data_IF_475609493192
#
_entry.id   IF_475609493192
#
_cell.length_a   1.000
_cell.length_b   1.000
_cell.length_c   1.000
_cell.angle_alpha   90.00
_cell.angle_beta   90.00
_cell.angle_gamma   90.00
#
_symmetry.space_group_name_H-M   'P 1'
#
loop_
_entity.id
_entity.type
_entity.pdbx_description
1 polymer ?
#
# COMPACT_ATOMS: atom_id res chain seq x y z
N UNK A 1 -14.96 57.76 53.57
CA UNK A 1 -14.20 56.54 54.15
C UNK A 1 -14.26 55.09 52.89
N UNK A 2 -12.34 54.99 52.63
CA UNK A 2 -12.06 54.15 51.70
C UNK A 2 -12.90 53.45 50.73
N UNK A 3 -11.45 53.26 49.09
CA UNK A 3 -10.29 53.07 49.23
C UNK A 3 -10.16 53.04 47.81
N UNK A 4 -9.34 53.80 47.00
CA UNK A 4 -8.85 53.41 45.75
C UNK A 4 -8.14 51.74 45.39
N UNK A 5 -8.49 51.44 44.40
CA UNK A 5 -7.27 50.61 43.80
C UNK A 5 -8.06 49.57 42.96
N UNK A 6 -7.92 49.45 41.18
CA UNK A 6 -7.31 49.74 39.77
C UNK A 6 -7.27 47.99 39.91
N UNK A 7 -7.30 48.23 38.91
CA UNK A 7 -6.43 46.66 37.49
C UNK A 7 -6.98 45.89 37.12
N UNK A 8 -6.94 46.23 35.54
CA UNK A 8 -6.97 45.06 34.75
C UNK A 8 -8.02 44.52 34.20
N UNK A 9 -8.34 44.68 32.39
CA UNK A 9 -8.55 43.50 31.75
C UNK A 9 -7.95 42.14 31.78
N UNK A 10 -8.77 41.25 31.27
CA UNK A 10 -8.58 40.42 30.22
C UNK A 10 -9.82 39.78 29.30
N UNK A 11 -9.82 40.02 28.66
CA UNK A 11 -10.20 39.27 27.52
C UNK A 11 -10.00 38.17 26.91
N UNK A 12 -10.48 36.69 27.30
CA UNK A 12 -10.63 35.80 27.05
C UNK A 12 -11.17 35.12 26.51
N UNK A 13 -11.40 35.64 25.00
CA UNK A 13 -11.84 34.92 24.28
C UNK A 13 -11.50 32.98 23.75
N UNK A 14 -12.44 32.41 24.50
CA UNK A 14 -12.11 30.99 24.33
C UNK A 14 -12.45 30.53 22.59
N UNK A 15 -11.57 30.61 22.58
CA UNK A 15 -11.67 29.73 20.93
C UNK A 15 -11.43 28.44 21.06
N UNK A 16 -12.21 27.58 21.86
CA UNK A 16 -12.07 26.35 21.53
C UNK A 16 -12.14 25.86 19.95
N UNK A 17 -10.58 25.73 19.34
CA UNK A 17 -10.60 24.95 18.61
C UNK A 17 -11.03 23.74 18.93
N UNK A 18 -12.33 23.28 18.52
CA UNK A 18 -12.87 21.53 18.34
C UNK A 18 -12.30 21.52 16.83
N UNK A 19 -11.32 20.86 17.00
CA UNK A 19 -10.52 20.22 16.53
C UNK A 19 -11.78 18.49 16.21
N UNK A 20 -12.83 18.88 15.51
CA UNK A 20 -13.65 17.36 15.15
C UNK A 20 -12.45 16.92 14.64
N UNK A 21 -11.82 15.59 15.49
CA UNK A 21 -11.05 14.86 15.27
C UNK A 21 -12.07 14.01 13.96
N UNK A 22 -11.79 14.81 12.94
CA UNK A 22 -12.23 13.62 11.44
C UNK A 22 -11.76 12.34 11.97
N UNK A 23 -12.60 11.45 12.51
CA UNK A 23 -12.57 10.03 12.46
C UNK A 23 -13.00 9.78 11.31
N UNK A 24 -11.32 9.82 10.15
CA UNK A 24 -11.73 9.28 8.78
C UNK A 24 -10.53 8.70 8.69
N UNK A 25 -10.69 7.10 8.94
CA UNK A 25 -9.94 5.99 8.24
C UNK A 25 -9.71 5.49 9.50
N UNK A 26 -9.57 3.88 9.05
CA UNK A 26 -9.94 2.49 9.84
C UNK A 26 -8.39 2.01 10.62
N UNK A 27 -8.25 1.82 11.69
CA UNK A 27 -7.50 1.60 12.81
C UNK A 27 -6.72 0.18 11.49
N UNK A 28 -5.45 -0.33 11.98
CA UNK A 28 -4.75 -1.31 11.58
C UNK A 28 -4.34 -2.21 12.99
N UNK A 29 -5.00 -3.12 12.98
CA UNK A 29 -4.22 -4.29 14.40
C UNK A 29 -3.06 -4.37 14.13
N UNK A 30 -2.10 -3.85 15.31
CA UNK A 30 -0.76 -3.89 15.15
C UNK A 30 0.11 -2.94 14.76
N UNK A 31 -0.60 -2.06 14.33
CA UNK A 31 0.49 -0.91 14.02
C UNK A 31 -0.36 0.23 15.01
N UNK A 32 0.68 0.85 15.63
CA UNK A 32 0.36 1.73 16.35
C UNK A 32 0.32 3.11 15.86
N UNK A 33 1.56 3.20 15.17
CA UNK A 33 1.90 4.17 14.80
C UNK A 33 1.14 5.01 13.64
N UNK A 34 1.05 4.56 12.37
CA UNK A 34 0.27 4.23 11.25
C UNK A 34 1.60 5.61 10.52
N UNK A 35 2.62 5.13 10.48
CA UNK A 35 3.44 6.00 9.59
C UNK A 35 4.10 5.08 8.15
N UNK A 36 4.44 5.79 7.70
CA UNK A 36 5.28 5.59 6.33
C UNK A 36 6.64 6.04 6.83
N UNK A 37 8.07 4.49 6.33
CA UNK A 37 9.04 5.40 6.49
C UNK A 37 9.60 6.23 5.44
N UNK A 38 10.53 7.05 5.89
CA UNK A 38 10.60 8.14 5.09
C UNK A 38 12.46 7.74 4.48
N UNK A 39 12.15 7.49 3.66
CA UNK A 39 13.66 7.73 2.62
C UNK A 39 14.25 8.89 2.91
N UNK A 40 15.73 9.38 2.80
CA UNK A 40 16.37 10.83 2.10
C UNK A 40 16.49 10.25 1.15
N UNK A 41 16.66 11.70 0.23
CA UNK A 41 17.13 12.12 -1.04
C UNK A 41 18.69 11.16 -1.03
N UNK A 42 18.78 10.45 -2.37
CA UNK A 42 19.26 9.61 -3.04
C UNK A 42 19.52 7.92 -2.01
N UNK A 43 19.04 7.67 -1.13
CA UNK A 43 19.55 6.12 -0.29
C UNK A 43 17.61 5.40 -0.40
N UNK A 44 17.11 6.10 -1.43
CA UNK A 44 15.86 5.26 -2.17
C UNK A 44 16.01 3.58 -2.48
N UNK A 45 15.24 2.80 -2.28
CA UNK A 45 15.97 1.10 -3.18
C UNK A 45 15.71 1.25 -3.88
N UNK A 46 17.00 0.60 -4.47
CA UNK A 46 16.68 -0.01 -6.19
C UNK A 46 15.84 -0.99 -6.28
N UNK A 47 14.87 -0.85 -7.47
CA UNK A 47 13.69 -1.47 -7.53
C UNK A 47 14.22 -3.01 -8.35
N UNK A 48 14.99 -4.16 -7.60
CA UNK A 48 15.32 -4.90 -8.76
C UNK A 48 14.78 -6.93 -7.87
N UNK A 49 14.04 -6.96 -6.68
CA UNK A 49 13.76 -7.77 -6.13
C UNK A 49 14.78 -8.16 -4.88
N UNK A 50 15.33 -8.03 -4.36
CA UNK A 50 16.69 -7.94 -3.89
C UNK A 50 16.34 -6.93 -2.65
N UNK A 51 15.94 -7.46 -0.83
CA UNK A 51 15.31 -6.52 -0.36
C UNK A 51 16.40 -6.54 0.83
N UNK A 52 17.77 -5.61 0.80
CA UNK A 52 18.83 -6.21 1.30
C UNK A 52 18.91 -4.00 1.83
N UNK A 53 18.47 -3.40 0.86
CA UNK A 53 17.87 -1.65 1.13
C UNK A 53 16.95 -1.51 2.15
N UNK A 54 16.05 -2.32 2.19
CA UNK A 54 14.40 -2.38 3.46
C UNK A 54 15.45 -2.96 5.22
N UNK A 55 16.58 -3.95 4.96
CA UNK A 55 17.05 -3.79 6.48
C UNK A 55 16.89 -3.44 7.07
N UNK A 56 17.54 -1.63 6.92
CA UNK A 56 17.19 -0.83 7.71
C UNK A 56 16.25 -0.24 8.36
N UNK A 57 15.04 -0.48 7.42
CA UNK A 57 13.86 -0.11 8.68
C UNK A 57 13.37 -0.82 9.72
N UNK A 58 12.90 -0.32 10.96
CA UNK A 58 12.25 -0.93 11.65
C UNK A 58 11.29 -1.64 11.54
N UNK A 59 11.20 -2.71 12.04
CA UNK A 59 10.58 -3.85 12.76
C UNK A 59 9.43 -3.38 12.91
N UNK A 60 8.99 -2.02 13.32
CA UNK A 60 7.88 -1.65 13.66
C UNK A 60 7.00 -0.87 12.53
N UNK A 61 7.73 -0.37 11.32
CA UNK A 61 7.34 -0.31 10.15
C UNK A 61 6.54 -1.18 9.57
N UNK A 62 6.72 -2.74 9.76
CA UNK A 62 6.03 -4.13 8.95
C UNK A 62 4.71 -4.10 9.43
N UNK A 63 3.47 -4.51 8.55
CA UNK A 63 2.60 -4.91 8.45
C UNK A 63 2.76 -6.53 8.75
N UNK A 64 2.42 -6.83 9.63
CA UNK A 64 2.67 -8.52 9.78
C UNK A 64 1.61 -9.49 9.02
N UNK A 65 1.83 -10.72 8.68
CA UNK A 65 0.45 -11.08 8.00
C UNK A 65 -0.96 -11.25 9.00
N UNK A 66 -0.81 -11.90 10.01
CA UNK A 66 -1.58 -11.58 11.40
C UNK A 66 -2.43 -10.68 11.91
N UNK A 67 -1.85 -9.43 10.95
CA UNK A 67 -2.77 -8.22 11.05
C UNK A 67 -3.98 -7.61 10.08
N UNK A 68 -3.51 -8.92 8.83
CA UNK A 68 -4.43 -8.84 7.60
C UNK A 68 -5.77 -8.93 7.86
N UNK A 69 -6.83 -8.67 7.51
CA UNK A 69 -8.09 -9.09 7.69
C UNK A 69 -8.44 -9.84 6.27
N UNK A 70 -8.73 -10.66 6.42
CA UNK A 70 -9.53 -11.91 5.42
C UNK A 70 -11.20 -11.65 4.95
N UNK A 71 -11.03 -11.49 3.82
CA UNK A 71 -12.83 -10.89 3.32
C UNK A 71 -13.48 -12.28 2.53
N UNK A 72 -12.81 -13.08 2.03
CA UNK A 72 -13.70 -14.20 1.39
C UNK A 72 -14.16 -15.25 1.54
N UNK A 73 -13.11 -15.85 2.04
CA UNK A 73 -13.40 -17.37 3.21
C UNK A 73 -14.03 -16.74 4.72
N UNK A 74 -13.95 -15.66 5.09
CA UNK A 74 -14.75 -15.23 6.02
C UNK A 74 -13.81 -15.95 7.58
N UNK A 75 -12.27 -15.65 7.34
CA UNK A 75 -11.73 -16.20 8.03
C UNK A 75 -10.97 -14.75 9.06
N UNK A 76 -11.27 -13.73 8.92
CA UNK A 76 -11.18 -12.38 9.67
C UNK A 76 -9.46 -12.55 10.00
N UNK A 77 -9.37 -12.53 10.91
CA UNK A 77 -7.92 -12.64 11.27
C UNK A 77 -6.95 -14.48 11.30
N UNK A 78 -8.14 -15.19 11.88
CA UNK A 78 -7.88 -16.76 11.36
C UNK A 78 -6.83 -17.51 10.63
N UNK A 79 -6.18 -16.44 10.25
CA UNK A 79 -5.12 -16.67 8.86
C UNK A 79 -4.26 -17.88 9.10
N UNK A 80 -3.99 -18.53 7.98
CA UNK A 80 -3.08 -20.11 7.79
C UNK A 80 -2.01 -19.49 6.94
N UNK A 81 -0.70 -19.70 7.91
CA UNK A 81 0.15 -19.22 7.85
C UNK A 81 1.08 -20.29 6.53
N UNK A 82 0.96 -21.62 6.71
CA UNK A 82 1.10 -22.79 5.60
C UNK A 82 0.36 -22.89 4.37
N UNK A 83 0.07 -21.95 4.43
CA UNK A 83 -1.03 -21.63 3.04
C UNK A 83 -0.66 -20.35 2.59
N UNK A 84 -0.90 -19.04 3.11
CA UNK A 84 -0.10 -17.90 2.67
C UNK A 84 0.80 -17.00 3.78
N UNK A 85 1.62 -16.25 3.66
CA UNK A 85 2.10 -15.41 4.67
C UNK A 85 3.19 -14.18 4.29
N UNK A 86 2.68 -13.30 4.78
CA UNK A 86 3.07 -12.28 4.10
C UNK A 86 4.14 -11.11 5.40
N UNK A 87 4.44 -10.41 4.55
CA UNK A 87 4.74 -9.06 5.68
C UNK A 87 4.87 -7.73 4.16
N UNK A 88 4.45 -6.73 4.96
CA UNK A 88 4.26 -5.73 3.55
C UNK A 88 4.81 -4.62 4.50
N UNK A 89 5.84 -3.66 4.15
CA UNK A 89 5.95 -2.14 4.59
C UNK A 89 5.71 -0.82 3.34
N UNK A 90 5.58 0.47 3.67
CA UNK A 90 5.56 1.12 2.75
C UNK A 90 6.43 2.39 3.36
N UNK A 91 6.88 3.26 2.53
CA UNK A 91 7.61 3.69 2.45
C UNK A 91 7.31 5.08 1.71
N UNK A 92 7.85 6.58 1.99
CA UNK A 92 8.12 7.40 0.71
C UNK A 92 9.60 8.29 0.60
N UNK A 93 9.55 9.27 -0.36
CA UNK A 93 10.91 9.75 0.05
C UNK A 93 10.16 11.14 -0.69
N UNK A 94 10.70 12.22 0.16
CA UNK A 94 10.40 14.00 -0.53
C UNK A 94 11.54 14.03 -1.58
N UNK A 95 12.78 13.52 -2.04
CA UNK A 95 13.71 13.64 -2.57
C UNK A 95 13.16 13.21 -4.22
N UNK A 96 12.87 11.84 -4.21
CA UNK A 96 11.59 11.78 -5.52
C UNK A 96 10.38 11.95 -5.68
N UNK A 97 10.09 12.49 -4.26
CA UNK A 97 8.43 12.30 -4.66
C UNK A 97 7.65 11.30 -4.69
N UNK A 98 7.85 10.15 -4.35
CA UNK A 98 7.24 8.76 -4.63
C UNK A 98 7.11 8.24 -3.45
N UNK A 99 5.91 7.14 -3.73
CA UNK A 99 5.52 6.25 -2.54
C UNK A 99 6.65 4.78 -3.01
N UNK A 100 6.93 4.36 -2.18
CA UNK A 100 7.74 2.91 -1.99
C UNK A 100 7.26 1.70 -1.40
N UNK A 101 6.62 0.73 -1.62
CA UNK A 101 6.19 -0.43 -1.40
C UNK A 101 6.82 -1.73 -1.22
N UNK A 102 7.02 -2.39 0.06
CA UNK A 102 7.71 -4.04 -0.29
C UNK A 102 6.65 -5.01 0.05
N UNK A 103 6.80 -6.26 -0.35
CA UNK A 103 6.47 -7.40 0.54
C UNK A 103 7.28 -8.38 -0.02
N UNK A 104 7.29 -9.55 1.25
CA UNK A 104 7.78 -10.47 0.96
C UNK A 104 6.84 -11.46 1.23
N UNK A 105 6.89 -12.31 0.25
CA UNK A 105 5.22 -13.25 0.44
C UNK A 105 5.78 -14.58 0.10
N UNK A 106 5.75 -15.47 1.51
CA UNK A 106 5.77 -16.90 1.21
C UNK A 106 4.10 -17.70 0.34
N UNK A 107 4.08 -17.92 -0.21
CA UNK A 107 2.99 -18.48 -0.53
C UNK A 107 3.02 -20.89 -0.85
N UNK A 108 1.96 -21.33 -0.93
CA UNK A 108 1.85 -22.74 -1.08
C UNK A 108 2.00 -22.94 -2.28
N UNK A 109 1.10 -21.53 -3.26
CA UNK A 109 1.02 -22.33 -4.65
C UNK A 109 0.67 -20.72 -5.37
N UNK A 110 1.69 -20.21 -6.32
CA UNK A 110 1.90 -19.21 -7.03
C UNK A 110 0.78 -19.29 -8.10
N UNK A 111 -0.96 -19.01 -8.11
CA UNK A 111 -1.63 -18.91 -9.38
C UNK A 111 -1.59 -17.86 -10.48
N UNK A 112 -0.71 -18.70 -11.43
CA UNK A 112 -0.61 -17.72 -12.69
C UNK A 112 -1.88 -17.78 -14.14
N UNK A 113 -3.23 -18.99 -13.50
CA UNK A 113 -3.64 -19.54 -14.95
C UNK A 113 -4.49 -18.19 -15.03
N UNK A 114 -4.84 -17.37 -14.29
CA UNK A 114 -5.77 -16.12 -14.59
C UNK A 114 -7.33 -16.43 -14.85
N UNK A 115 -7.95 -17.96 -13.74
CA UNK A 115 -9.16 -18.12 -14.30
C UNK A 115 -9.46 -17.73 -12.96
N UNK A 116 -10.56 -16.44 -12.69
CA UNK A 116 -11.15 -16.29 -11.98
C UNK A 116 -11.72 -14.75 -12.10
N UNK A 117 -12.91 -14.02 -11.30
CA UNK A 117 -13.23 -12.75 -11.29
C UNK A 117 -12.67 -11.88 -11.10
N UNK A 118 -12.05 -12.65 -9.86
CA UNK A 118 -11.02 -11.03 -8.49
C UNK A 118 -9.81 -11.04 -9.08
N UNK A 119 -9.34 -10.00 -9.54
CA UNK A 119 -7.98 -9.30 -9.53
C UNK A 119 -7.06 -10.26 -11.00
N UNK A 120 -8.41 -10.57 -11.94
CA UNK A 120 -7.88 -11.12 -13.18
C UNK A 120 -7.66 -12.90 -13.18
N UNK A 121 -8.05 -13.40 -11.88
CA UNK A 121 -7.55 -14.84 -11.15
C UNK A 121 -6.26 -15.13 -11.37
N UNK A 122 -5.28 -13.73 -10.60
CA UNK A 122 -3.82 -13.80 -10.28
C UNK A 122 -3.34 -13.70 -8.96
N UNK A 123 -2.92 -14.23 -8.70
CA UNK A 123 -2.23 -13.82 -7.27
C UNK A 123 -1.33 -12.76 -7.31
N UNK A 124 -1.83 -11.61 -6.51
CA UNK A 124 -1.29 -10.13 -6.49
C UNK A 124 -1.47 -9.39 -5.71
N UNK A 125 -1.31 -8.19 -5.48
CA UNK A 125 -1.16 -6.87 -4.72
C UNK A 125 -2.19 -5.87 -5.03
N UNK A 126 -3.41 -5.72 -4.53
CA UNK A 126 -4.14 -4.70 -5.37
C UNK A 126 -3.56 -3.18 -4.18
N UNK A 127 -3.24 -1.98 -4.25
CA UNK A 127 -2.65 -1.05 -3.38
C UNK A 127 -3.70 0.24 -4.30
N UNK A 128 -4.60 1.18 -2.78
CA UNK A 128 -5.34 1.83 -3.31
C UNK A 128 -4.47 3.41 -2.72
N UNK A 129 -4.51 4.40 -3.24
CA UNK A 129 -3.84 5.50 -2.73
C UNK A 129 -4.79 6.72 -2.85
N UNK A 130 -4.69 7.45 -1.74
CA UNK A 130 -5.22 8.92 -1.69
C UNK A 130 -4.64 9.83 -1.30
N UNK A 131 -3.74 10.71 -1.58
CA UNK A 131 -2.61 10.89 -1.16
C UNK A 131 -2.97 12.62 -0.55
N UNK A 132 -4.07 12.84 -0.64
CA UNK A 132 -4.51 14.76 -0.51
C UNK A 132 -5.40 13.91 0.80
N UNK A 133 -5.65 12.69 1.13
CA UNK A 133 -6.30 13.26 2.45
C UNK A 133 -8.17 13.13 2.46
N UNK A 134 -8.57 12.86 0.86
CA UNK A 134 -10.09 13.58 0.77
C UNK A 134 -10.98 12.72 0.86
N UNK A 135 -10.54 10.85 1.23
CA UNK A 135 -11.49 10.21 1.18
C UNK A 135 -12.39 9.91 -0.36
N UNK A 136 -11.65 9.83 -0.90
CA UNK A 136 -12.42 9.98 -2.54
C UNK A 136 -12.90 8.85 -3.23
N UNK A 137 -13.85 8.91 -3.66
CA UNK A 137 -14.34 7.39 -4.67
C UNK A 137 -13.41 7.41 -5.80
N UNK A 138 -12.51 5.90 -5.79
CA UNK A 138 -11.54 5.64 -6.67
C UNK A 138 -12.33 4.38 -7.79
N UNK A 139 -13.73 4.11 -7.84
CA UNK A 139 -14.30 3.47 -8.55
C UNK A 139 -15.53 3.92 -9.02
N UNK A 140 -16.22 4.35 -9.71
CA UNK A 140 -17.59 4.69 -10.00
C UNK A 140 -18.27 3.30 -10.95
N UNK A 141 -19.80 3.39 -11.11
CA UNK A 141 -20.24 2.08 -11.46
C UNK A 141 -20.57 2.27 -13.15
N UNK A 142 -20.95 1.64 -13.76
CA UNK A 142 -21.40 1.78 -15.73
C UNK A 142 -22.77 2.84 -15.21
N UNK A 143 -22.76 3.81 -15.77
CA UNK A 143 -24.00 4.77 -15.93
C UNK A 143 -24.19 6.03 -14.57
N UNK A 144 -23.14 5.91 -13.81
CA UNK A 144 -23.53 6.95 -12.76
C UNK A 144 -22.93 8.39 -13.50
N UNK A 145 -22.40 8.26 -14.69
CA UNK A 145 -22.43 9.23 -15.24
C UNK A 145 -22.85 9.04 -16.74
N UNK A 146 -23.14 10.50 -17.13
CA UNK A 146 -24.18 10.26 -18.50
C UNK A 146 -23.20 9.91 -19.86
N UNK A 147 -22.07 10.29 -19.45
CA UNK A 147 -21.07 9.69 -20.70
C UNK A 147 -20.11 9.10 -20.34
N UNK A 148 -19.41 8.50 -21.54
CA UNK A 148 -18.51 7.49 -20.75
C UNK A 148 -17.14 7.92 -20.50
N UNK A 149 -17.09 9.06 -21.41
CA UNK A 149 -15.62 10.42 -21.37
C UNK A 149 -15.71 10.81 -19.57
N UNK A 150 -16.61 11.24 -19.34
CA UNK A 150 -17.07 11.86 -17.73
C UNK A 150 -17.02 10.74 -16.52
N UNK A 151 -17.60 9.35 -17.17
CA UNK A 151 -17.15 7.85 -16.46
C UNK A 151 -15.47 7.77 -16.19
N UNK A 152 -14.71 7.82 -17.73
CA UNK A 152 -13.61 7.63 -17.56
C UNK A 152 -12.70 8.58 -17.11
N UNK A 153 -13.14 10.19 -16.99
CA UNK A 153 -12.55 11.04 -16.49
C UNK A 153 -12.48 10.84 -14.71
N UNK A 154 -13.62 10.74 -14.49
CA UNK A 154 -13.61 10.03 -12.50
C UNK A 154 -13.17 8.61 -12.34
N UNK A 155 -12.77 8.08 -12.85
CA UNK A 155 -12.01 6.68 -12.37
C UNK A 155 -10.79 6.79 -11.98
N UNK A 156 -10.48 6.40 -10.48
CA UNK A 156 -9.11 6.33 -10.00
C UNK A 156 -8.44 8.40 -9.88
N UNK A 157 -9.81 9.19 -10.32
CA UNK A 157 -8.74 10.29 -10.00
C UNK A 157 -8.34 11.35 -8.94
N UNK A 158 -8.88 11.43 -7.79
CA UNK A 158 -8.86 11.62 -6.36
C UNK A 158 -7.70 10.50 -5.94
N UNK A 159 -8.37 9.49 -5.68
CA UNK A 159 -7.78 8.33 -5.23
C UNK A 159 -7.58 7.07 -6.10
N UNK A 160 -6.31 6.82 -6.04
CA UNK A 160 -5.99 5.97 -7.26
C UNK A 160 -6.19 4.33 -6.29
N UNK A 161 -6.79 3.35 -7.54
CA UNK A 161 -6.57 1.79 -7.42
C UNK A 161 -5.92 1.10 -8.08
N UNK A 162 -4.80 0.32 -8.01
CA UNK A 162 -4.28 -0.19 -8.67
C UNK A 162 -4.20 -1.73 -8.41
N UNK A 163 -4.13 -3.31 -9.52
CA UNK A 163 -4.02 -4.39 -9.49
C UNK A 163 -2.57 -4.76 -9.63
N UNK A 164 -1.46 -4.96 -8.71
CA UNK A 164 -0.20 -5.03 -9.30
C UNK A 164 0.04 -6.71 -9.14
N UNK A 165 0.55 -6.47 -10.15
CA UNK A 165 0.68 -8.79 -10.66
C UNK A 165 2.05 -8.67 -11.25
N UNK A 166 2.35 -9.94 -10.82
CA UNK A 166 4.23 -10.14 -10.57
C UNK A 166 4.19 -11.84 -11.20
N UNK A 167 5.21 -12.15 -11.88
CA UNK A 167 5.49 -11.16 -12.77
C UNK A 167 4.32 -10.27 -14.00
N UNK A 168 4.84 -9.82 -14.35
CA UNK A 168 3.86 -8.58 -15.49
C UNK A 168 2.95 -9.83 -16.43
N UNK A 169 1.72 -9.10 -16.88
CA UNK A 169 0.47 -10.33 -17.50
C UNK A 169 0.06 -9.00 -18.59
N UNK A 170 -0.04 -9.90 -19.23
CA UNK A 170 -0.51 -9.05 -20.82
C UNK A 170 -1.74 -9.31 -20.97
N UNK A 171 -2.74 -8.10 -21.32
CA UNK A 171 -2.34 -7.21 -22.11
C UNK A 171 -1.89 -5.87 -21.24
N UNK A 172 -2.33 -6.05 -19.50
CA UNK A 172 -1.94 -4.59 -19.10
C UNK A 172 -0.94 -4.90 -18.14
N UNK A 173 0.17 -5.38 -18.00
CA UNK A 173 1.31 -5.08 -17.57
C UNK A 173 0.91 -5.28 -16.27
N UNK A 174 2.09 -4.79 -15.43
CA UNK A 174 2.61 -5.28 -13.73
C UNK A 174 1.39 -4.66 -12.99
N UNK A 175 0.93 -3.11 -13.26
CA UNK A 175 0.06 -2.36 -12.45
C UNK A 175 -0.87 -2.15 -13.53
N UNK A 176 -1.87 -3.00 -13.19
CA UNK A 176 -3.31 -2.74 -14.24
C UNK A 176 -4.27 -2.43 -13.26
N UNK A 177 -4.91 -0.82 -13.71
CA UNK A 177 -5.77 0.39 -12.86
C UNK A 177 -7.10 -0.03 -13.75
N UNK A 178 -7.25 -1.22 -13.42
CA UNK A 178 -8.35 -2.10 -13.98
C UNK A 178 -9.65 -0.95 -14.31
N UNK A 179 -9.65 0.30 -13.59
CA UNK A 179 -11.18 0.85 -13.82
C UNK A 179 -10.93 2.07 -14.57
N UNK A 180 -9.80 2.29 -15.22
CA UNK A 180 -9.11 3.01 -16.21
C UNK A 180 -8.85 2.45 -17.80
N UNK A 181 -8.76 3.45 -18.54
CA UNK A 181 -7.79 3.36 -20.09
C UNK A 181 -6.63 3.98 -20.04
N UNK A 182 -5.95 4.21 -18.82
CA UNK A 182 -4.90 5.18 -18.70
C UNK A 182 -3.80 3.30 -19.04
N UNK A 183 -2.94 3.91 -19.88
CA UNK A 183 -1.85 3.17 -20.69
C UNK A 183 0.04 3.46 -20.26
N UNK A 184 -0.14 4.81 -19.52
CA UNK A 184 0.91 5.52 -18.93
C UNK A 184 1.76 5.46 -17.84
N UNK A 185 1.13 5.23 -16.71
CA UNK A 185 1.41 5.31 -15.13
C UNK A 185 2.37 4.07 -14.83
N UNK A 186 2.46 2.92 -15.81
CA UNK A 186 3.62 1.70 -14.80
C UNK A 186 4.59 1.88 -15.35
N UNK A 187 5.04 3.04 -15.95
CA UNK A 187 6.93 2.83 -16.49
C UNK A 187 7.63 4.30 -15.80
N UNK A 188 8.67 3.98 -15.58
CA UNK A 188 9.34 5.71 -14.98
C UNK A 188 9.07 6.84 -16.18
N UNK A 189 8.92 7.92 -15.26
CA UNK A 189 9.11 8.00 -14.02
C UNK A 189 8.22 8.06 -12.44
N UNK A 190 6.88 7.20 -12.98
CA UNK A 190 5.34 7.62 -12.68
C UNK A 190 5.50 5.95 -11.84
N UNK A 191 6.03 5.29 -12.51
CA UNK A 191 5.65 3.63 -11.47
C UNK A 191 6.79 2.59 -12.35
N UNK A 192 7.42 2.01 -11.35
CA UNK A 192 8.71 1.23 -11.58
C UNK A 192 8.26 -0.28 -10.60
N UNK A 193 9.02 -1.22 -10.35
CA UNK A 193 8.86 -2.09 -9.75
C UNK A 193 10.10 -3.42 -9.50
N UNK A 194 10.40 -4.17 -8.69
CA UNK A 194 11.46 -5.04 -8.44
C UNK A 194 10.81 -6.13 -7.94
N UNK A 195 11.18 -7.24 -8.61
CA UNK A 195 10.15 -8.72 -8.05
C UNK A 195 12.04 -9.80 -8.48
N UNK A 196 11.43 -11.21 -7.86
CA UNK A 196 11.96 -12.17 -7.84
C UNK A 196 11.24 -13.05 -6.93
N UNK A 197 11.54 -14.43 -7.12
CA UNK A 197 10.30 -15.75 -7.58
C UNK A 197 11.88 -16.49 -7.31
N UNK A 198 11.80 -17.15 -5.89
CA UNK A 198 11.91 -18.20 -5.58
C UNK A 198 11.54 -19.45 -5.73
N UNK A 199 11.48 -20.32 -6.50
CA UNK A 199 10.04 -21.43 -6.96
C UNK A 199 9.56 -21.28 -8.30
N UNK A 200 8.35 -21.87 -8.69
CA UNK A 200 8.16 -22.09 -10.06
C UNK A 200 6.35 -21.68 -9.86
N UNK A 201 6.33 -20.54 -10.55
CA UNK A 201 4.92 -20.71 -10.87
C UNK A 201 3.58 -21.33 -11.05
N UNK A 202 2.99 -21.43 -10.59
CA UNK A 202 1.75 -22.95 -10.97
C UNK A 202 2.39 -24.13 -10.46
N UNK A 203 3.02 -24.51 -9.24
CA UNK A 203 4.07 -25.28 -9.01
C UNK A 203 4.89 -25.65 -7.59
N UNK A 204 4.44 -25.44 -6.72
CA UNK A 204 4.49 -26.23 -5.30
C UNK A 204 4.75 -24.52 -4.64
N UNK A 205 5.57 -24.37 -3.72
CA UNK A 205 5.47 -23.73 -2.87
C UNK A 205 6.93 -22.65 -3.42
N UNK A 206 6.15 -21.04 -3.32
CA UNK A 206 7.37 -20.19 -3.48
C UNK A 206 7.67 -18.93 -2.33
N UNK A 207 8.79 -18.34 -2.90
CA UNK A 207 9.03 -17.45 -1.88
C UNK A 207 9.15 -16.03 -2.86
N UNK A 208 7.93 -14.98 -2.84
CA UNK A 208 8.14 -13.42 -3.55
C UNK A 208 8.43 -12.66 -2.82
N UNK A 209 9.67 -11.66 -3.80
CA UNK A 209 10.04 -10.75 -3.19
C UNK A 209 9.85 -9.61 -3.92
N UNK A 210 8.90 -8.55 -3.27
CA UNK A 210 8.21 -7.78 -4.58
C UNK A 210 8.65 -5.74 -4.10
N UNK A 211 9.04 -5.04 -4.77
CA UNK A 211 9.08 -3.81 -4.56
C UNK A 211 8.15 -3.07 -5.63
N UNK A 212 7.61 -2.12 -5.25
CA UNK A 212 6.91 -0.73 -5.88
C UNK A 212 7.14 0.11 -5.52
N UNK A 213 7.59 1.30 -6.36
CA UNK A 213 7.32 2.41 -6.26
C UNK A 213 6.21 3.37 -7.69
N UNK A 214 5.33 4.22 -6.91
CA UNK A 214 4.19 4.79 -7.58
C UNK A 214 4.80 6.11 -7.17
N UNK A 215 4.21 7.40 -7.94
CA UNK A 215 3.31 8.49 -8.40
C UNK A 215 1.92 8.31 -7.64
N UNK A 216 2.02 9.13 -7.55
CA UNK A 216 0.16 9.84 -6.51
C UNK A 216 0.26 11.36 -7.30
N UNK A 217 -1.44 11.47 -7.43
CA UNK A 217 -1.84 12.48 -8.16
C UNK A 217 -3.09 12.91 -7.06
N UNK A 218 -3.05 14.27 -7.47
CA UNK A 218 -4.29 15.47 -7.08
C UNK A 218 -5.67 15.54 -8.18
N UNK A 219 -5.17 15.20 -9.41
CA UNK A 219 -6.35 14.99 -10.22
C UNK A 219 -5.68 14.27 -11.65
N UNK A 220 -5.30 12.80 -11.30
CA UNK A 220 -5.51 12.19 -12.13
C UNK A 220 -6.18 12.34 -13.41
N UNK A 221 -5.39 12.22 -14.80
CA UNK A 221 -5.89 12.09 -16.07
C UNK A 221 -5.80 10.65 -16.88
N UNK A 222 -6.65 9.68 -17.49
CA UNK A 222 -6.28 8.42 -17.56
C UNK A 222 -5.57 9.03 -19.35
N UNK A 223 -5.92 9.87 -20.18
CA UNK A 223 -5.36 10.15 -21.27
C UNK A 223 -3.54 10.56 -21.43
N UNK A 224 -3.07 10.93 -20.38
CA UNK A 224 -1.64 11.26 -20.42
C UNK A 224 -1.55 12.22 -18.87
N UNK A 225 -0.01 12.33 -18.51
CA UNK A 225 0.48 12.87 -17.74
C UNK A 225 0.54 14.16 -18.03
N UNK A 226 0.51 14.95 -18.83
CA UNK A 226 0.12 16.48 -19.25
C UNK A 226 -0.71 17.01 -18.88
N UNK A 227 -2.14 16.13 -18.63
CA UNK A 227 -3.21 16.39 -18.59
C UNK A 227 -4.12 16.01 -17.05
N UNK A 228 -3.12 15.38 -15.97
CA UNK A 228 -2.91 15.36 -14.90
C UNK A 228 -2.61 16.56 -14.51
N UNK A 229 -2.95 17.38 -13.30
CA UNK A 229 -3.06 18.23 -12.17
C UNK A 229 -1.09 17.69 -11.82
N UNK A 230 -0.21 18.19 -11.45
CA UNK A 230 0.70 18.30 -11.02
C UNK A 230 0.84 16.96 -9.84
N UNK A 231 1.83 16.09 -9.94
CA UNK A 231 1.27 14.99 -9.00
C UNK A 231 1.67 15.47 -7.74
N UNK A 232 1.11 14.49 -6.95
CA UNK A 232 0.82 15.20 -5.72
C UNK A 232 2.16 15.22 -4.86
N UNK A 233 2.50 16.93 -3.73
CA UNK A 233 3.57 16.93 -3.65
C UNK A 233 3.88 16.07 -2.00
N UNK A 234 4.30 15.28 -2.05
CA UNK A 234 4.35 14.66 0.04
C UNK A 234 5.15 15.42 0.78
N UNK A 235 4.30 15.99 1.93
CA UNK A 235 4.94 16.74 2.50
C UNK A 235 5.31 15.89 4.16
N UNK A 236 6.45 16.01 4.73
CA UNK A 236 6.59 15.36 5.83
C UNK A 236 5.54 16.09 6.62
N UNK A 237 4.64 15.57 7.79
CA UNK A 237 3.89 15.46 8.53
C UNK A 237 2.43 15.71 8.44
N UNK A 238 2.07 15.10 6.52
CA UNK A 238 1.00 15.71 6.27
C UNK A 238 0.44 13.56 6.37
N UNK A 239 -0.98 13.59 6.51
CA UNK A 239 -1.48 12.13 6.61
C UNK A 239 -2.40 12.27 5.06
N UNK A 240 -1.92 10.50 4.69
CA UNK A 240 -2.41 9.89 3.53
C UNK A 240 -3.33 8.85 3.98
N UNK A 241 -4.30 8.66 2.81
CA UNK A 241 -5.06 7.37 2.72
C UNK A 241 -4.39 6.25 2.33
N UNK A 242 -3.89 5.15 2.80
CA UNK A 242 -3.79 3.88 1.77
C UNK A 242 -4.71 3.07 2.26
N UNK A 243 -5.00 1.76 1.57
CA UNK A 243 -5.30 0.71 1.45
C UNK A 243 -4.36 -0.19 0.57
N UNK A 244 -4.49 -1.74 0.93
CA UNK A 244 -4.31 -2.39 0.25
C UNK A 244 -4.71 -3.84 0.58
N UNK A 245 -4.79 -4.58 -0.61
CA UNK A 245 -5.45 -6.25 -0.44
C UNK A 245 -4.28 -7.31 -0.85
N UNK A 246 -3.92 -7.90 -0.12
CA UNK A 246 -2.64 -9.46 -0.85
C UNK A 246 -4.11 -10.46 -1.39
N UNK A 247 -3.52 -10.84 -2.69
CA UNK A 247 -4.98 -11.81 -3.39
C UNK A 247 -4.07 -13.07 -3.48
N UNK A 248 -4.82 -13.73 -3.03
CA UNK A 248 -4.41 -15.72 -2.76
C UNK A 248 -5.19 -16.22 -3.63
N UNK A 249 -5.10 -16.62 -5.01
CA UNK A 249 -6.24 -16.93 -6.08
C UNK A 249 -6.36 -18.43 -6.24
N UNK A 250 -5.32 -19.36 -5.51
CA UNK A 250 -5.22 -20.97 -5.71
C UNK A 250 -6.27 -21.56 -6.63
N UNK A 251 -6.72 -21.19 -7.93
CA UNK A 251 -7.48 -21.94 -8.36
C UNK A 251 -7.21 -22.74 -9.23
N UNK A 252 -6.60 -24.09 -8.85
CA UNK A 252 -6.31 -25.19 -9.17
C UNK A 252 -7.61 -26.24 -10.43
N UNK A 253 -7.81 -26.17 -11.56
CA UNK A 253 -8.38 -26.63 -12.30
C UNK A 253 -8.63 -28.62 -11.89
N UNK A 254 -7.70 -28.67 -10.96
CA UNK A 254 -8.24 -30.38 -10.80
C UNK A 254 -8.71 -30.39 -9.25
N UNK A 255 -8.57 -29.71 -8.53
CA UNK A 255 -9.24 -30.22 -7.12
C UNK A 255 -9.84 -28.59 -6.33
N UNK A 256 -11.17 -28.83 -6.96
CA UNK A 256 -12.18 -28.03 -6.00
C UNK A 256 -11.36 -27.35 -4.55
N UNK A 257 -10.46 -27.40 -4.34
CA UNK A 257 -9.91 -26.82 -2.38
C UNK A 257 -9.39 -25.92 -3.02
N UNK A 258 -8.94 -24.88 -4.02
CA UNK A 258 -8.40 -23.79 -3.76
C UNK A 258 -9.64 -22.75 -3.60
N UNK A 259 -8.94 -21.95 -2.42
CA UNK A 259 -9.66 -21.12 -1.61
C UNK A 259 -8.90 -19.79 -2.25
N UNK A 260 -9.87 -18.82 -3.40
CA UNK A 260 -9.51 -17.72 -3.35
C UNK A 260 -10.12 -16.30 -2.48
N UNK A 261 -8.90 -16.21 -1.93
CA UNK A 261 -8.82 -15.34 -0.09
C UNK A 261 -8.18 -13.86 -0.82
N UNK A 262 -8.59 -13.05 -0.03
CA UNK A 262 -7.92 -11.71 -0.14
C UNK A 262 -7.89 -11.00 1.32
N UNK A 263 -6.39 -10.85 1.64
CA UNK A 263 -6.28 -10.48 2.91
C UNK A 263 -5.79 -8.52 2.47
N UNK A 264 -7.48 -8.06 3.05
CA UNK A 264 -6.66 -6.42 3.63
C UNK A 264 -6.39 -6.25 4.85
N UNK A 265 -5.79 -4.46 4.73
CA UNK A 265 -4.84 -3.92 5.78
C UNK A 265 -5.40 -3.58 7.10
N UNK A 266 -6.99 -3.27 6.73
CA UNK A 266 -8.21 -3.24 7.51
C UNK A 266 -9.24 -4.00 7.11
N UNK A 267 -10.48 -3.58 8.46
CA UNK A 267 -11.67 -5.16 8.08
C UNK A 267 -12.62 -4.42 7.10
N UNK A 268 -12.39 -2.88 6.48
CA UNK A 268 -13.27 -2.78 5.65
C UNK A 268 -13.20 -2.50 4.45
N UNK A 269 -14.00 -3.90 3.82
CA UNK A 269 -13.75 -3.93 2.29
C UNK A 269 -14.50 -2.82 1.32
N UNK A 270 -15.01 -1.84 1.82
CA UNK A 270 -14.90 -0.56 1.07
C UNK A 270 -13.77 -0.06 0.67
N UNK A 271 -12.77 -0.03 1.02
CA UNK A 271 -11.23 0.20 0.71
C UNK A 271 -11.57 0.10 -0.90
N UNK A 272 -12.29 -1.11 -1.80
CA UNK A 272 -12.44 -1.11 -2.67
C UNK A 272 -13.34 -0.30 -3.81
N UNK A 273 -14.13 0.58 -3.20
CA UNK A 273 -14.30 1.35 -3.88
C UNK A 273 -14.26 2.82 -4.06
N UNK A 274 -13.63 3.18 -2.58
CA UNK A 274 -13.36 4.73 -2.09
C UNK A 274 -12.16 4.58 -0.86
N UNK A 275 -11.88 5.77 -0.77
CA UNK A 275 -10.58 5.89 0.48
C UNK A 275 -10.80 6.25 1.52
N UNK A 276 -12.08 6.87 1.96
CA UNK A 276 -12.93 6.96 3.02
C UNK A 276 -12.66 5.87 3.76
N UNK A 277 -12.62 4.87 3.45
CA UNK A 277 -12.37 3.40 4.48
C UNK A 277 -10.64 2.77 4.07
N UNK A 278 -10.14 3.83 3.75
CA UNK A 278 -8.63 3.72 3.69
C UNK A 278 -8.03 3.78 4.98
N UNK A 279 -6.69 3.51 5.56
CA UNK A 279 -6.18 3.53 6.35
C UNK A 279 -5.09 4.73 6.47
N UNK A 280 -5.39 5.80 8.01
CA UNK A 280 -4.23 6.77 7.91
C UNK A 280 -2.96 6.19 8.05
N UNK A 281 -1.90 7.43 7.09
CA UNK A 281 -0.88 7.04 7.17
C UNK A 281 0.06 8.37 7.42
N UNK A 282 1.01 9.01 8.17
CA UNK A 282 1.57 9.93 8.21
C UNK A 282 3.05 9.87 7.67
N UNK A 283 2.87 10.71 6.80
CA UNK A 283 4.53 11.25 6.34
C UNK A 283 5.57 11.49 7.03
N UNK A 284 6.10 10.39 8.27
CA UNK A 284 7.15 10.84 9.40
C UNK A 284 8.15 11.69 8.88
N UNK A 285 8.80 12.14 9.83
CA UNK A 285 10.20 12.78 9.49
C UNK A 285 11.19 11.50 9.47
N UNK A 286 12.20 11.62 9.14
CA UNK A 286 13.54 10.44 8.45
C UNK A 286 13.56 10.06 10.17
N UNK A 287 13.54 8.62 10.41
CA UNK A 287 13.73 7.70 11.46
C UNK A 287 15.19 8.18 12.49
N UNK A 288 15.39 9.15 13.55
CA UNK A 288 16.46 8.84 14.50
C UNK A 288 16.98 7.69 14.95
N UNK A 289 16.47 6.25 14.65
CA UNK A 289 16.82 5.35 15.02
C UNK A 289 17.44 4.57 13.68
N UNK A 290 17.71 5.06 12.66
CA UNK A 290 18.41 4.60 11.49
C UNK A 290 19.74 5.08 10.73
N UNK A 291 20.48 4.26 10.97
CA UNK A 291 21.63 4.86 10.13
C UNK A 291 22.26 4.42 8.70
N UNK A 292 21.69 5.44 7.76
CA UNK A 292 21.41 5.26 6.50
C UNK A 292 23.09 4.96 5.66
N UNK A 293 24.19 5.43 6.56
CA UNK A 293 25.38 5.27 6.15
C UNK A 293 25.62 3.42 5.65
N UNK A 294 24.73 2.69 6.26
CA UNK A 294 24.78 0.70 6.28
C UNK A 294 24.11 0.94 4.71
N UNK A 295 23.05 1.72 4.25
CA UNK A 295 22.72 1.48 2.45
C UNK A 295 23.67 1.48 1.82
N UNK A 296 24.61 2.56 1.95
CA UNK A 296 26.05 2.99 0.95
C UNK A 296 27.00 1.89 1.12
N UNK A 297 27.12 0.85 1.92
CA UNK A 297 28.39 -0.55 1.95
C UNK A 297 27.33 -1.75 1.08
N UNK A 298 26.54 -1.34 0.64
CA UNK A 298 26.29 -2.72 0.02
C UNK A 298 26.76 -3.47 -1.07
N UNK A 299 27.68 -4.76 -0.47
CA UNK A 299 28.39 -5.55 -1.58
C UNK A 299 28.72 -6.62 -0.91
N UNK A 300 27.85 -7.27 1.02
CA UNK A 300 28.31 -8.25 1.35
C UNK A 300 26.53 -8.90 1.19
N UNK A 301 26.31 -10.08 0.76
CA UNK A 301 24.99 -10.86 0.69
C UNK A 301 25.59 -11.57 1.69
N UNK A 302 25.07 -12.02 2.13
CA UNK A 302 24.64 -12.17 3.74
C UNK A 302 23.20 -12.89 3.38
N UNK A 303 23.23 -14.11 3.49
CA UNK A 303 22.50 -15.26 3.90
C UNK A 303 21.31 -15.23 4.83
N UNK A 304 20.58 -14.34 5.35
CA UNK A 304 19.78 -14.04 6.38
C UNK A 304 18.72 -14.20 6.72
N UNK A 305 17.98 -14.29 4.50
CA UNK A 305 16.44 -14.52 5.13
C UNK A 305 15.74 -15.71 5.06
N UNK A 306 16.28 -16.28 4.90
CA UNK A 306 15.58 -18.19 5.10
C UNK A 306 15.33 -18.50 6.93
N UNK A 307 16.20 -17.55 7.60
CA UNK A 307 15.87 -18.11 9.02
C UNK A 307 15.02 -17.30 9.98
N UNK A 308 14.28 -16.19 9.92
CA UNK A 308 13.87 -15.35 10.37
C UNK A 308 11.93 -15.82 10.12
N UNK A 309 11.69 -15.95 8.95
CA UNK A 309 10.35 -16.77 9.01
C UNK A 309 10.42 -17.93 9.36
N UNK A 310 11.43 -19.22 8.90
CA UNK A 310 10.92 -19.96 9.49
C UNK A 310 11.32 -20.82 10.87
N UNK A 311 12.14 -19.45 11.53
CA UNK A 311 12.18 -19.45 13.11
C UNK A 311 11.03 -19.38 14.22
N UNK A 312 9.71 -18.81 13.32
CA UNK A 312 8.39 -18.61 14.30
C UNK A 312 7.77 -20.25 14.16
N UNK A 313 8.41 -21.19 13.82
CA UNK A 313 7.83 -22.24 13.62
C UNK A 313 8.20 -23.50 14.45
N UNK A 314 9.22 -23.15 15.16
CA UNK A 314 10.30 -24.28 16.01
C UNK A 314 9.64 -24.40 17.56
N UNK A 315 9.00 -22.91 18.32
CA UNK A 315 8.44 -23.30 18.82
C UNK A 315 7.07 -23.28 19.59
N UNK A 316 6.96 -24.17 19.20
CA UNK A 316 4.97 -25.32 19.44
C UNK A 316 5.95 -26.58 20.12
#
# INVERSE_FOLDING_TARGET
MKKILSIASILALGVMLQASAVSAHVDIVGIESGTLFQFPAGMEPTLDGDLSEWDIVPEDYYVPFESHFEYYLGLGHENDESNLSFRVVAGWSQGTNRLYFMMERFDNYWDRNGVGAVAGGDDSWEIMIDSDHGGDQHWYAAGDFESEEEHQRNQGRYAQNAHCRFPPLEPFGWKWWFQSKSTWHDVPPWGDYGFQLDGESNAGEVTARIEIMSAAWDDFHWVGPTESEPEHTFVEGNTIGLGWVVHDMDNDAEDNSGSTGGWGINPNIQMWFDCGNCSDFLLAPTDPRVDFSQMVTGTAVEEESWGRIKAAYIQQ
#
